data_IF_012352953199
#
_entry.id   IF_012352953199
#
_cell.length_a   1.000
_cell.length_b   1.000
_cell.length_c   1.000
_cell.angle_alpha   90.00
_cell.angle_beta   90.00
_cell.angle_gamma   90.00
#
_symmetry.space_group_name_H-M   'P 1'
#
loop_
_entity.id
_entity.type
_entity.pdbx_description
1 polymer ?
#
# COMPACT_ATOMS: atom_id res chain seq x y z
N UNK A 1 17.00 -8.65 2.16
CA UNK A 1 16.84 -9.88 2.28
C UNK A 1 17.09 -10.45 0.97
N UNK A 2 17.45 -11.26 0.75
CA UNK A 2 16.80 -11.84 -1.14
C UNK A 2 15.88 -12.58 -1.09
N UNK A 3 14.78 -12.43 -2.42
CA UNK A 3 13.84 -11.97 -2.31
C UNK A 3 13.35 -13.08 -3.45
N UNK A 4 14.61 -14.46 -3.38
CA UNK A 4 13.99 -15.74 -4.02
C UNK A 4 13.55 -16.74 -3.24
N UNK A 5 12.25 -17.28 -3.48
CA UNK A 5 11.50 -18.41 -2.57
C UNK A 5 10.62 -17.88 -1.54
N UNK A 6 11.25 -16.11 -1.17
CA UNK A 6 10.35 -15.82 -0.22
C UNK A 6 8.78 -14.81 0.04
N UNK A 7 7.85 -15.49 0.62
CA UNK A 7 6.39 -14.97 0.46
C UNK A 7 6.27 -13.65 0.29
N UNK A 8 6.15 -12.65 -1.02
CA UNK A 8 5.81 -11.59 -0.42
C UNK A 8 4.11 -11.95 -0.39
N UNK A 9 3.80 -10.84 0.94
CA UNK A 9 2.15 -10.40 0.16
C UNK A 9 1.77 -8.90 0.05
N UNK A 10 1.22 -9.00 -0.96
CA UNK A 10 0.73 -7.42 -1.82
C UNK A 10 -0.71 -7.57 -1.36
N UNK A 11 -1.06 -6.40 -0.46
CA UNK A 11 -3.11 -6.24 -0.90
C UNK A 11 -2.74 -5.16 -1.78
N UNK A 12 -4.16 -5.15 -2.38
CA UNK A 12 -4.82 -4.31 -3.34
C UNK A 12 -3.90 -4.33 -4.62
N UNK A 13 -3.61 -5.76 -5.24
CA UNK A 13 -2.56 -5.70 -6.42
C UNK A 13 -3.13 -5.87 -7.75
N UNK A 14 -4.06 -5.80 -8.06
CA UNK A 14 -4.96 -6.23 -9.23
C UNK A 14 -4.50 -4.82 -10.25
N UNK A 15 -3.88 -3.74 -9.58
CA UNK A 15 -3.95 -2.27 -10.77
C UNK A 15 -2.97 -1.55 -10.36
N UNK A 16 -2.53 -0.84 -10.37
CA UNK A 16 -2.11 0.38 -10.12
C UNK A 16 -1.01 0.18 -9.47
N UNK A 17 -0.56 0.84 -8.49
CA UNK A 17 0.92 0.72 -7.68
C UNK A 17 0.97 -0.83 -7.20
N UNK A 18 0.41 -1.82 -6.88
CA UNK A 18 0.42 -2.67 -6.20
C UNK A 18 0.73 -3.81 -7.60
N UNK A 19 0.15 -3.66 -8.78
CA UNK A 19 0.68 -4.65 -9.73
C UNK A 19 1.79 -4.19 -10.09
N UNK A 20 2.48 -2.78 -10.16
CA UNK A 20 3.49 -2.95 -10.70
C UNK A 20 4.79 -3.07 -9.75
N UNK A 21 4.24 -3.11 -8.20
CA UNK A 21 5.55 -3.45 -7.11
C UNK A 21 5.35 -5.23 -7.27
N UNK A 22 4.18 -5.64 -7.57
CA UNK A 22 4.09 -7.56 -7.99
C UNK A 22 4.89 -7.86 -9.20
N UNK A 23 4.60 -7.13 -10.64
CA UNK A 23 5.54 -7.26 -11.85
C UNK A 23 7.21 -6.80 -11.62
N UNK A 24 7.20 -6.12 -10.34
CA UNK A 24 9.07 -5.67 -10.62
C UNK A 24 9.69 -6.78 -9.65
N UNK A 25 8.86 -7.10 -8.45
CA UNK A 25 9.32 -8.05 -7.37
C UNK A 25 9.69 -9.65 -7.78
N UNK A 26 8.46 -9.71 -9.23
CA UNK A 26 8.47 -10.83 -9.86
C UNK A 26 9.92 -10.89 -10.33
N UNK A 27 10.86 -10.21 -11.13
CA UNK A 27 12.13 -10.66 -11.18
C UNK A 27 13.16 -11.22 -10.49
N UNK A 28 12.88 -11.36 -8.98
CA UNK A 28 13.45 -11.75 -8.37
C UNK A 28 12.98 -13.29 -7.91
N UNK A 29 12.20 -13.44 -8.47
CA UNK A 29 11.52 -15.32 -8.28
C UNK A 29 10.93 -15.64 -6.93
N UNK A 30 10.03 -14.36 -6.54
CA UNK A 30 9.44 -14.95 -5.11
C UNK A 30 8.26 -15.72 -5.48
N UNK A 31 7.50 -16.07 -3.98
CA UNK A 31 6.53 -16.71 -4.03
C UNK A 31 5.49 -15.47 -3.63
N UNK A 32 4.89 -15.08 -5.09
CA UNK A 32 3.64 -13.37 -4.28
C UNK A 32 2.58 -13.88 -4.06
N UNK A 33 1.96 -13.87 -2.90
CA UNK A 33 0.57 -14.08 -2.34
C UNK A 33 -0.08 -12.58 -3.17
N UNK A 34 -0.69 -12.44 -4.19
CA UNK A 34 -1.46 -11.59 -4.46
C UNK A 34 -2.69 -11.43 -3.92
N UNK A 35 -3.20 -10.11 -3.24
CA UNK A 35 -4.19 -9.92 -2.47
C UNK A 35 -5.03 -9.01 -2.94
N UNK A 36 -6.74 -9.09 -3.49
CA UNK A 36 -7.59 -8.41 -3.88
C UNK A 36 -9.23 -8.44 -3.26
N UNK A 37 -10.11 -7.58 -3.21
CA UNK A 37 -11.77 -7.96 -3.15
C UNK A 37 -12.04 -8.78 -4.03
N UNK A 38 -11.56 -9.03 -5.29
CA UNK A 38 -11.68 -10.56 -6.12
C UNK A 38 -10.69 -10.50 -6.23
N UNK A 39 -10.58 -12.75 -6.69
CA UNK A 39 -9.62 -13.01 -7.07
C UNK A 39 -9.36 -13.08 -8.73
N UNK A 40 -10.61 -12.85 -9.64
CA UNK A 40 -10.43 -12.44 -10.90
C UNK A 40 -10.16 -11.07 -11.51
N UNK A 41 -9.97 -10.38 -10.86
CA UNK A 41 -9.29 -8.99 -10.64
C UNK A 41 -7.76 -9.08 -10.36
N UNK A 42 -7.47 -10.16 -9.81
CA UNK A 42 -5.80 -10.61 -9.71
C UNK A 42 -5.12 -10.91 -11.41
N UNK A 43 -6.15 -11.74 -12.15
CA UNK A 43 -5.46 -12.55 -13.27
C UNK A 43 -4.61 -11.68 -14.30
N UNK A 44 -4.10 -10.45 -14.80
CA UNK A 44 -3.40 -9.93 -15.79
C UNK A 44 -2.07 -9.26 -14.75
N UNK A 45 -2.48 -9.49 -13.44
CA UNK A 45 -0.99 -9.37 -12.74
C UNK A 45 -0.16 -10.81 -12.09
N UNK A 46 -1.28 -11.85 -11.92
CA UNK A 46 -0.76 -12.90 -11.86
C UNK A 46 0.25 -13.16 -12.79
N UNK A 47 -0.68 -13.38 -14.28
CA UNK A 47 0.36 -13.77 -15.37
C UNK A 47 1.30 -13.20 -15.69
N UNK A 48 1.36 -11.90 -15.94
CA UNK A 48 2.76 -11.22 -16.16
C UNK A 48 3.71 -11.43 -14.81
N UNK A 49 3.85 -11.91 -14.12
CA UNK A 49 4.35 -12.14 -12.33
C UNK A 49 4.84 -13.46 -12.78
N UNK A 50 3.70 -14.91 -13.39
CA UNK A 50 4.68 -16.11 -13.85
C UNK A 50 5.17 -16.11 -14.75
N UNK A 51 4.98 -15.04 -15.88
CA UNK A 51 5.92 -14.64 -16.95
C UNK A 51 7.41 -14.18 -16.43
N UNK A 52 7.35 -13.38 -16.16
CA UNK A 52 8.58 -13.02 -15.03
C UNK A 52 9.56 -14.05 -14.34
N UNK A 53 9.30 -15.54 -13.90
CA UNK A 53 9.45 -16.77 -13.09
C UNK A 53 8.90 -16.22 -11.72
N UNK A 54 8.36 -15.53 -10.84
CA UNK A 54 7.72 -16.19 -9.73
C UNK A 54 6.14 -17.28 -9.83
N UNK A 55 6.09 -17.32 -8.67
CA UNK A 55 5.42 -18.43 -8.27
C UNK A 55 4.21 -17.24 -7.99
N UNK A 56 3.00 -17.69 -8.10
CA UNK A 56 1.93 -16.67 -7.36
C UNK A 56 0.79 -17.30 -7.61
N UNK A 57 0.20 -16.60 -6.27
CA UNK A 57 -1.32 -17.52 -5.27
C UNK A 57 -2.13 -15.95 -5.78
N UNK A 58 -3.07 -16.39 -5.50
CA UNK A 58 -4.35 -15.38 -5.64
C UNK A 58 -5.31 -15.81 -4.29
N UNK A 59 -5.36 -14.52 -3.75
CA UNK A 59 -6.51 -14.23 -2.74
C UNK A 59 -7.34 -13.31 -2.96
N UNK A 60 -8.97 -13.42 -2.55
CA UNK A 60 -9.69 -12.67 -2.05
C UNK A 60 -10.20 -12.37 -0.39
N UNK A 61 -9.70 -11.31 -0.61
CA UNK A 61 -10.03 -10.99 1.06
C UNK A 61 -10.25 -9.43 1.20
N UNK A 62 -11.53 -9.05 2.01
CA UNK A 62 -11.73 -7.69 2.38
C UNK A 62 -10.81 -7.20 3.38
N UNK A 63 -9.95 -6.67 3.38
CA UNK A 63 -8.81 -6.09 4.53
C UNK A 63 -9.33 -5.02 5.53
N UNK A 64 -10.56 -4.78 5.14
CA UNK A 64 -11.44 -3.89 6.19
C UNK A 64 -12.22 -4.93 6.79
N UNK A 65 -12.30 -6.25 6.86
CA UNK A 65 -13.10 -7.04 7.25
C UNK A 65 -11.94 -8.26 8.03
N UNK A 66 -12.11 -8.50 9.73
CA UNK A 66 -10.78 -9.11 10.34
C UNK A 66 -11.20 -10.50 10.52
N UNK A 67 -12.07 -10.62 10.07
CA UNK A 67 -12.08 -12.17 10.06
C UNK A 67 -11.57 -13.13 8.72
N UNK A 68 -12.17 -11.75 7.42
CA UNK A 68 -11.79 -11.98 6.37
C UNK A 68 -10.05 -11.95 5.92
N UNK A 69 -9.47 -11.22 7.06
CA UNK A 69 -8.25 -10.84 6.99
C UNK A 69 -7.17 -12.39 8.05
N UNK A 70 -7.85 -12.32 9.25
CA UNK A 70 -7.37 -13.83 9.99
C UNK A 70 -7.27 -15.03 8.92
N UNK A 71 -8.65 -15.23 8.43
CA UNK A 71 -8.46 -16.30 7.29
C UNK A 71 -7.50 -16.15 5.56
N UNK A 72 -7.35 -15.58 5.38
CA UNK A 72 -6.56 -14.66 4.91
C UNK A 72 -4.96 -15.54 4.74
N UNK A 73 -4.63 -14.71 5.64
CA UNK A 73 -3.13 -15.37 6.64
C UNK A 73 -3.28 -16.46 6.42
N UNK A 74 -3.99 -17.41 7.39
CA UNK A 74 -4.20 -18.94 7.26
C UNK A 74 -4.26 -19.14 5.70
N UNK A 75 -4.80 -18.91 4.94
CA UNK A 75 -4.66 -19.38 3.36
C UNK A 75 -3.29 -19.30 2.76
N UNK A 76 -2.72 -18.27 3.03
CA UNK A 76 -1.49 -17.58 2.65
C UNK A 76 -0.64 -18.79 3.47
N UNK A 77 -0.15 -18.92 4.72
CA UNK A 77 0.46 -19.95 4.99
C UNK A 77 0.57 -21.37 4.89
N UNK A 78 -1.08 -21.92 4.50
CA UNK A 78 -0.94 -23.10 3.75
C UNK A 78 -0.74 -23.48 2.47
N UNK A 79 -1.16 -22.35 1.23
CA UNK A 79 -0.53 -22.08 -0.01
C UNK A 79 0.50 -22.08 0.20
N UNK A 80 0.99 -20.77 0.47
CA UNK A 80 2.82 -20.29 0.19
C UNK A 80 3.96 -20.76 1.40
N UNK A 81 3.52 -21.67 2.48
CA UNK A 81 4.65 -22.06 3.46
C UNK A 81 4.79 -21.24 4.54
N UNK A 82 4.70 -19.76 4.56
CA UNK A 82 5.38 -18.88 5.28
C UNK A 82 4.93 -17.36 4.29
N UNK A 83 5.13 -16.27 5.55
CA UNK A 83 4.57 -14.76 5.35
C UNK A 83 6.22 -14.49 5.79
N UNK A 84 7.30 -13.82 4.59
CA UNK A 84 8.06 -13.05 4.78
C UNK A 84 7.88 -11.32 4.25
N UNK A 85 7.37 -11.13 3.81
CA UNK A 85 6.71 -9.45 3.41
C UNK A 85 5.97 -9.57 3.31
N UNK A 86 5.12 -8.16 4.05
CA UNK A 86 3.81 -7.80 3.48
C UNK A 86 4.06 -6.24 3.02
N UNK A 87 3.25 -5.94 1.79
CA UNK A 87 3.05 -4.59 1.47
C UNK A 87 1.73 -4.00 1.59
N UNK A 88 1.14 -3.16 2.33
CA UNK A 88 -0.18 -2.97 2.84
C UNK A 88 -0.15 -1.61 1.57
N UNK A 89 -0.92 -1.90 0.35
CA UNK A 89 -1.20 -0.86 -0.85
C UNK A 89 -2.55 -1.04 -0.60
N UNK A 90 -3.28 -1.80 0.07
CA UNK A 90 -4.96 -1.19 -0.44
C UNK A 90 -5.75 0.13 0.31
N UNK A 91 -6.21 0.29 -0.95
CA UNK A 91 -6.78 1.83 -0.17
C UNK A 91 -7.65 2.57 -1.65
N UNK A 92 -8.26 3.27 -1.01
CA UNK A 92 -9.48 3.99 -1.03
C UNK A 92 -9.59 5.42 -0.91
N UNK A 93 -10.51 6.02 -2.07
CA UNK A 93 -10.45 7.80 -1.46
C UNK A 93 -12.10 8.00 -1.52
N UNK A 94 -12.59 8.61 -0.71
CA UNK A 94 -13.91 9.34 -0.53
C UNK A 94 -13.73 10.98 -0.15
N UNK A 95 -13.05 11.40 -1.39
CA UNK A 95 -12.45 13.19 -1.38
C UNK A 95 -14.19 13.59 -0.69
N UNK A 96 -13.90 15.03 0.03
CA UNK A 96 -14.78 15.81 0.57
C UNK A 96 -14.43 17.03 1.09
N UNK A 97 -14.52 18.07 0.71
CA UNK A 97 -14.39 19.11 2.11
C UNK A 97 -15.51 19.29 3.58
N UNK A 98 -14.53 18.92 4.69
CA UNK A 98 -15.01 18.75 5.99
C UNK A 98 -16.51 19.56 5.77
N UNK A 99 -16.32 21.10 5.37
CA UNK A 99 -17.69 21.66 4.78
C UNK A 99 -17.72 22.54 4.14
N UNK A 100 -18.64 22.40 2.91
CA UNK A 100 -18.31 23.65 1.70
C UNK A 100 -19.74 24.39 2.17
N UNK A 101 -19.28 25.80 2.02
CA UNK A 101 -20.08 27.01 2.26
C UNK A 101 -20.38 27.53 1.00
N UNK A 102 -21.14 27.85 0.52
CA UNK A 102 -21.92 28.84 -0.62
C UNK A 102 -22.92 29.48 -0.23
N UNK A 103 -22.84 31.09 -1.30
CA UNK A 103 -24.03 31.96 -0.95
C UNK A 103 -24.84 31.62 0.08
N UNK A 104 -24.18 31.96 1.05
CA UNK A 104 -24.92 32.07 2.62
C UNK A 104 -25.29 31.13 3.41
N UNK A 105 -24.80 29.10 2.80
CA UNK A 105 -25.48 28.08 3.40
C UNK A 105 -24.30 27.25 3.31
N UNK A 106 -24.79 26.22 4.34
CA UNK A 106 -23.62 25.21 3.72
C UNK A 106 -24.40 23.91 2.64
N UNK A 107 -23.49 24.15 1.47
CA UNK A 107 -24.07 23.12 0.79
C UNK A 107 -23.36 21.86 0.93
N UNK A 108 -22.49 21.59 1.62
CA UNK A 108 -22.64 20.25 1.87
C UNK A 108 -21.17 19.72 3.27
N UNK A 109 -21.31 19.04 3.77
CA UNK A 109 -20.09 18.27 4.72
C UNK A 109 -19.76 16.76 4.70
N UNK A 110 -18.10 16.61 4.87
CA UNK A 110 -17.77 15.28 5.15
C UNK A 110 -19.18 14.38 5.93
N UNK A 111 -19.17 13.46 4.94
CA UNK A 111 -20.04 12.59 6.03
C UNK A 111 -19.31 11.78 6.89
N UNK A 112 -19.74 11.34 8.05
CA UNK A 112 -19.51 10.25 8.94
C UNK A 112 -19.01 8.68 8.05
N UNK A 113 -19.91 8.63 7.16
CA UNK A 113 -19.79 7.24 6.23
C UNK A 113 -18.68 7.35 5.42
N UNK A 114 -18.31 8.90 4.56
CA UNK A 114 -17.13 8.98 3.81
C UNK A 114 -15.94 8.75 4.60
N UNK A 115 -16.01 9.24 5.93
CA UNK A 115 -14.78 8.79 6.71
C UNK A 115 -14.36 7.66 7.49
N UNK A 116 -15.20 7.06 8.01
CA UNK A 116 -15.32 5.73 8.03
C UNK A 116 -14.77 4.57 7.05
N UNK A 117 -15.44 4.62 5.68
CA UNK A 117 -15.23 3.84 4.46
C UNK A 117 -13.79 4.10 4.29
N UNK A 118 -13.29 5.09 4.31
CA UNK A 118 -11.64 5.23 4.21
C UNK A 118 -11.07 4.95 5.70
N UNK A 119 -11.01 5.35 6.49
CA UNK A 119 -10.30 4.69 8.08
C UNK A 119 -10.36 3.12 7.92
N UNK A 120 -11.65 2.34 7.57
CA UNK A 120 -11.87 1.39 8.00
C UNK A 120 -10.67 0.46 7.07
N UNK A 121 -10.60 0.96 5.68
CA UNK A 121 -9.66 0.14 4.38
C UNK A 121 -8.31 0.51 4.50
N UNK A 122 -8.04 1.69 4.70
CA UNK A 122 -6.55 2.52 5.12
C UNK A 122 -5.99 2.45 6.11
N UNK A 123 -6.74 2.72 6.82
CA UNK A 123 -6.02 2.12 8.56
C UNK A 123 -6.10 1.28 9.41
N UNK A 124 -7.42 0.72 9.45
CA UNK A 124 -7.87 -0.46 9.73
C UNK A 124 -7.45 -1.52 9.52
N UNK A 125 -7.66 -1.79 8.12
CA UNK A 125 -7.48 -2.78 7.39
C UNK A 125 -5.75 -3.35 7.37
N UNK A 126 -4.94 -2.05 7.21
CA UNK A 126 -3.28 -1.89 7.57
C UNK A 126 -2.95 -2.26 8.77
N UNK A 127 -3.54 -2.07 9.50
CA UNK A 127 -3.21 -2.37 11.04
C UNK A 127 -3.64 -3.98 10.90
N UNK A 128 -5.08 -4.39 10.65
CA UNK A 128 -5.17 -5.92 10.93
C UNK A 128 -4.42 -6.35 9.91
N UNK A 129 -3.87 -6.46 9.08
CA UNK A 129 -2.82 -7.06 8.20
C UNK A 129 -1.42 -7.23 8.30
N UNK A 130 -1.08 -6.24 8.81
CA UNK A 130 -0.04 -6.32 9.85
C UNK A 130 0.10 -7.04 10.85
N UNK A 131 -0.91 -6.72 12.13
CA UNK A 131 -1.01 -7.68 12.81
C UNK A 131 -0.76 -9.15 12.70
N UNK A 132 -1.78 -9.46 11.27
CA UNK A 132 -1.50 -10.83 11.23
C UNK A 132 -0.20 -11.46 10.55
N UNK A 133 0.08 -10.51 9.71
CA UNK A 133 1.58 -11.01 8.52
C UNK A 133 2.84 -11.14 10.25
N UNK A 134 2.77 -10.19 11.17
CA UNK A 134 3.93 -9.98 12.41
C UNK A 134 3.56 -11.54 12.73
N UNK A 135 2.44 -11.79 13.34
CA UNK A 135 2.38 -12.72 14.46
C UNK A 135 2.60 -14.23 13.41
N UNK A 136 2.36 -14.61 12.42
CA UNK A 136 2.58 -15.59 11.18
C UNK A 136 4.14 -15.72 11.27
N UNK A 137 4.67 -14.71 11.10
CA UNK A 137 6.21 -14.49 10.76
C UNK A 137 6.77 -14.62 12.04
N UNK A 138 6.37 -14.31 13.29
CA UNK A 138 6.62 -14.76 14.75
C UNK A 138 6.93 -16.16 15.01
N UNK A 139 5.77 -16.34 14.81
CA UNK A 139 4.82 -17.69 15.24
C UNK A 139 6.18 -19.01 14.23
N UNK A 140 6.42 -18.83 13.17
CA UNK A 140 7.38 -19.02 12.58
C UNK A 140 8.61 -18.87 12.85
N UNK A 141 9.31 -18.22 13.58
CA UNK A 141 10.48 -17.87 13.49
C UNK A 141 11.38 -17.29 12.29
N UNK A 142 10.57 -16.57 11.64
CA UNK A 142 10.60 -16.14 10.23
C UNK A 142 11.42 -14.58 10.31
N UNK A 143 12.32 -14.09 9.95
CA UNK A 143 12.60 -12.58 9.92
C UNK A 143 12.00 -12.06 8.92
N UNK A 144 11.49 -10.96 8.81
CA UNK A 144 10.31 -10.02 7.83
C UNK A 144 10.54 -8.88 7.98
N UNK A 145 9.85 -8.06 6.72
CA UNK A 145 9.48 -6.73 6.34
C UNK A 145 7.85 -6.44 6.21
N UNK A 146 7.30 -5.63 6.71
CA UNK A 146 6.07 -4.88 6.60
C UNK A 146 6.22 -3.31 5.90
N UNK A 147 5.86 -3.32 5.40
CA UNK A 147 5.59 -1.77 4.44
C UNK A 147 4.74 -1.51 4.07
N UNK A 148 4.05 -0.18 4.86
CA UNK A 148 2.90 1.02 4.50
C UNK A 148 2.79 1.49 3.49
N UNK A 149 1.87 1.51 2.43
CA UNK A 149 1.91 2.34 1.47
C UNK A 149 0.92 4.09 1.94
N UNK A 150 1.78 4.78 2.67
CA UNK A 150 1.18 5.90 2.99
C UNK A 150 1.31 7.08 1.48
N UNK A 151 1.78 7.97 1.77
CA UNK A 151 1.22 9.14 0.43
C UNK A 151 1.42 10.71 1.53
N UNK A 152 2.16 11.50 0.16
CA UNK A 152 2.14 13.05 0.57
C UNK A 152 1.45 13.56 1.09
N UNK A 153 -0.09 13.20 1.02
CA UNK A 153 -1.57 13.91 1.72
C UNK A 153 -1.67 13.40 2.90
N UNK A 154 -0.16 12.47 3.75
CA UNK A 154 -0.38 12.74 4.86
C UNK A 154 0.01 13.92 5.72
N UNK A 155 0.55 14.43 5.20
CA UNK A 155 0.77 16.54 5.82
C UNK A 155 -0.49 17.33 5.94
N UNK A 156 -1.38 16.69 4.81
CA UNK A 156 -2.70 17.43 4.76
C UNK A 156 -3.15 17.78 3.44
N UNK A 157 -4.00 17.42 2.74
CA UNK A 157 -4.63 17.91 1.29
C UNK A 157 -6.00 18.17 1.51
N UNK A 158 -6.33 19.49 1.14
CA UNK A 158 -7.57 19.90 0.72
C UNK A 158 -8.75 18.93 0.41
N UNK A 159 -9.84 18.23 1.25
CA UNK A 159 -11.07 17.48 0.70
C UNK A 159 -10.50 16.24 0.80
N UNK A 160 -9.29 16.13 1.67
CA UNK A 160 -9.32 14.69 2.10
C UNK A 160 -8.74 14.07 3.69
N UNK A 161 -9.96 14.97 4.29
CA UNK A 161 -9.18 15.20 6.03
C UNK A 161 -9.43 13.71 6.44
N UNK A 162 -9.46 12.39 5.78
CA UNK A 162 -10.07 11.01 6.18
C UNK A 162 -8.65 10.51 5.80
N UNK A 163 -8.10 10.90 4.09
CA UNK A 163 -7.40 9.89 3.95
C UNK A 163 -5.76 10.11 4.51
N UNK A 164 -5.90 11.90 4.96
CA UNK A 164 -5.14 12.21 5.58
C UNK A 164 -4.63 11.45 6.37
N UNK A 165 -5.88 11.68 7.35
CA UNK A 165 -5.58 10.93 8.73
C UNK A 165 -5.03 9.38 9.13
N UNK A 166 -5.93 8.66 7.59
CA UNK A 166 -5.12 7.21 7.64
C UNK A 166 -3.86 7.37 7.12
N UNK A 167 -3.57 7.92 5.94
CA UNK A 167 -2.07 7.65 5.64
C UNK A 167 -0.83 8.32 6.10
N UNK A 168 -1.01 9.08 7.44
CA UNK A 168 -0.28 9.72 8.35
C UNK A 168 -0.55 8.54 9.43
N UNK A 169 -1.25 7.86 10.32
CA UNK A 169 -1.46 6.75 11.01
C UNK A 169 -1.10 5.62 10.35
N UNK A 170 -1.04 5.22 8.77
CA UNK A 170 0.19 4.45 8.69
C UNK A 170 1.57 4.52 8.45
N UNK A 171 1.97 5.38 8.53
CA UNK A 171 3.22 6.41 8.52
C UNK A 171 3.89 6.12 9.87
N UNK A 172 2.41 6.26 10.56
CA UNK A 172 3.12 6.61 12.49
C UNK A 172 3.62 5.01 12.71
N UNK A 173 2.10 4.14 12.25
CA UNK A 173 2.67 2.66 12.59
C UNK A 173 3.95 1.92 12.68
N UNK A 174 4.16 2.25 11.21
CA UNK A 174 5.22 1.46 10.50
C UNK A 174 6.32 1.86 11.43
N UNK A 175 6.55 3.19 12.16
CA UNK A 175 7.46 3.88 12.84
C UNK A 175 7.90 2.84 14.54
N UNK A 176 6.25 2.61 14.95
CA UNK A 176 5.87 1.64 16.09
C UNK A 176 6.43 0.40 16.38
N UNK A 177 5.49 -0.34 14.90
CA UNK A 177 5.87 -1.39 14.50
C UNK A 177 7.87 -1.78 14.09
N UNK A 178 8.39 -0.82 13.97
CA UNK A 178 9.49 -1.04 14.10
C UNK A 178 10.49 -1.35 14.89
N UNK A 179 9.92 -0.22 16.44
CA UNK A 179 10.52 -0.43 17.36
C UNK A 179 9.96 -1.88 18.24
N UNK A 180 8.81 -2.07 17.88
CA UNK A 180 7.96 -3.52 18.26
C UNK A 180 8.66 -4.73 18.15
N UNK A 181 8.73 -4.48 16.65
CA UNK A 181 8.88 -6.11 16.42
C UNK A 181 10.18 -6.52 15.82
N UNK A 182 11.77 -5.06 16.60
CA UNK A 182 13.22 -5.74 16.21
C UNK A 182 13.57 -6.91 16.93
N UNK A 183 13.05 -6.95 18.04
CA UNK A 183 13.53 -8.65 18.79
C UNK A 183 12.88 -9.70 17.98
N UNK A 184 12.04 -9.48 17.15
CA UNK A 184 11.77 -11.09 16.07
C UNK A 184 12.03 -10.89 15.03
N UNK A 185 13.32 -9.97 14.82
CA UNK A 185 13.79 -9.87 13.55
C UNK A 185 13.00 -8.88 12.30
N UNK A 186 11.65 -8.37 12.76
CA UNK A 186 10.90 -7.98 11.72
C UNK A 186 11.07 -6.58 11.41
N UNK A 187 11.52 -5.99 10.27
CA UNK A 187 11.57 -5.19 10.30
C UNK A 187 10.10 -3.83 9.48
N UNK A 188 9.94 -2.68 10.05
CA UNK A 188 8.37 -1.91 9.42
C UNK A 188 9.02 -0.42 8.77
N UNK A 189 8.68 -0.09 7.47
CA UNK A 189 8.92 0.85 6.81
C UNK A 189 7.60 1.49 6.48
N UNK A 190 7.59 2.63 5.73
CA UNK A 190 6.62 3.58 4.80
C UNK A 190 7.12 3.87 3.87
N UNK A 191 6.61 3.67 2.34
CA UNK A 191 6.34 4.39 1.24
C UNK A 191 4.95 5.72 1.38
N UNK A 192 5.66 6.90 1.18
CA UNK A 192 4.99 8.45 0.69
C UNK A 192 4.92 8.62 -0.43
N UNK A 193 4.06 7.69 -1.90
CA UNK A 193 4.11 8.16 -3.05
C UNK A 193 3.21 9.89 -3.27
N UNK A 194 4.02 10.52 -4.41
CA UNK A 194 3.51 11.67 -4.70
C UNK A 194 2.32 11.43 -5.63
N UNK A 195 2.10 12.15 -6.46
CA UNK A 195 1.31 12.17 -8.24
C UNK A 195 2.04 11.45 -8.89
N UNK A 196 1.28 10.09 -8.94
CA UNK A 196 1.88 8.53 -9.94
C UNK A 196 1.08 8.57 -11.06
N UNK A 197 1.37 8.36 -11.98
CA UNK A 197 0.90 8.31 -13.41
C UNK A 197 0.09 6.51 -13.26
N UNK A 198 -0.98 6.73 -12.83
CA UNK A 198 -1.55 5.13 -12.47
C UNK A 198 -3.04 5.59 -13.74
N UNK A 199 -3.37 4.34 -14.36
CA UNK A 199 -4.47 4.08 -15.23
C UNK A 199 -5.53 5.05 -14.45
N UNK A 200 -6.16 5.72 -13.25
CA UNK A 200 -6.81 6.57 -12.86
C UNK A 200 -6.24 8.00 -13.26
N UNK A 201 -5.15 8.05 -13.28
CA UNK A 201 -4.70 9.52 -13.35
C UNK A 201 -4.50 9.78 -15.09
N UNK A 202 -3.73 8.69 -15.58
CA UNK A 202 -4.16 8.68 -17.09
C UNK A 202 -5.62 8.72 -17.67
N UNK A 203 -6.38 8.80 -17.37
CA UNK A 203 -7.97 9.12 -17.31
C UNK A 203 -8.42 10.41 -17.50
N UNK A 204 -7.97 11.21 -16.31
CA UNK A 204 -8.05 12.40 -16.24
C UNK A 204 -8.00 13.45 -17.50
N UNK A 205 -8.70 14.36 -17.75
CA UNK A 205 -8.70 15.14 -18.66
C UNK A 205 -7.00 15.76 -18.89
N UNK A 206 -6.72 16.36 -19.73
CA UNK A 206 -5.01 16.77 -20.31
C UNK A 206 -4.73 17.74 -18.93
N UNK A 207 -5.86 18.65 -19.71
CA UNK A 207 -5.75 20.50 -18.40
C UNK A 207 -5.81 20.54 -16.51
N UNK A 208 -6.61 18.79 -16.53
CA UNK A 208 -5.99 18.71 -15.07
C UNK A 208 -4.98 17.82 -14.42
N UNK A 209 -4.50 17.68 -15.42
CA UNK A 209 -2.83 16.55 -15.52
C UNK A 209 -1.68 17.56 -15.72
N UNK A 210 -2.16 18.51 -16.47
CA UNK A 210 -0.97 19.73 -16.67
C UNK A 210 -0.85 20.29 -15.35
N UNK A 211 -2.31 20.63 -14.39
CA UNK A 211 -2.41 21.77 -13.15
C UNK A 211 -2.07 20.85 -12.34
N UNK A 212 -1.86 19.14 -11.99
CA UNK A 212 -0.98 18.43 -11.32
C UNK A 212 0.17 18.70 -11.52
N UNK A 213 1.01 18.40 -12.70
CA UNK A 213 2.10 18.18 -13.00
C UNK A 213 3.30 19.48 -13.02
N UNK A 214 2.55 20.79 -13.11
CA UNK A 214 3.19 22.05 -12.71
C UNK A 214 3.75 22.67 -11.62
N UNK A 215 2.57 21.98 -10.44
CA UNK A 215 3.15 22.04 -8.92
C UNK A 215 3.80 21.63 -8.47
N UNK A 216 4.73 20.16 -9.23
CA UNK A 216 5.75 18.89 -9.02
C UNK A 216 6.95 19.83 -9.30
N UNK A 217 8.05 19.72 -8.88
CA UNK A 217 9.44 20.49 -9.15
C UNK A 217 10.47 19.86 -9.87
N UNK A 218 10.26 18.58 -10.04
CA UNK A 218 10.80 17.83 -11.47
C UNK A 218 9.83 17.63 -12.57
N UNK A 219 8.69 18.06 -12.79
CA UNK A 219 8.09 18.94 -14.13
C UNK A 219 7.10 17.43 -14.67
N UNK A 220 6.86 16.50 -13.70
CA UNK A 220 6.75 15.31 -14.18
C UNK A 220 6.10 14.59 -13.35
N UNK A 221 4.92 13.66 -13.46
CA UNK A 221 4.29 12.70 -12.40
C UNK A 221 5.57 11.39 -12.17
N UNK A 222 5.17 11.02 -10.88
CA UNK A 222 6.68 9.46 -10.94
C UNK A 222 5.76 8.47 -11.61
N UNK A 223 6.24 7.51 -11.93
CA UNK A 223 5.45 6.36 -12.62
C UNK A 223 5.60 5.41 -11.57
N UNK A 224 4.59 4.21 -11.76
CA UNK A 224 4.35 3.29 -10.77
C UNK A 224 5.45 2.10 -10.21
N UNK A 225 6.39 1.92 -11.53
CA UNK A 225 7.77 1.46 -10.97
C UNK A 225 8.73 2.28 -9.96
N UNK A 226 8.90 3.44 -10.18
CA UNK A 226 9.35 3.86 -9.21
C UNK A 226 9.16 4.18 -8.02
N UNK A 227 8.03 3.65 -7.31
CA UNK A 227 7.39 3.44 -5.92
C UNK A 227 7.77 1.79 -6.14
N UNK A 228 7.76 1.52 -6.79
CA UNK A 228 8.02 -0.32 -6.76
C UNK A 228 9.56 -0.35 -6.91
N UNK A 229 10.83 0.40 -7.08
CA UNK A 229 12.07 0.35 -7.21
C UNK A 229 12.09 1.10 -5.57
N UNK A 230 11.80 2.06 -5.03
CA UNK A 230 11.34 2.19 -3.56
C UNK A 230 11.56 0.66 -2.58
N UNK A 231 9.95 -0.17 -2.76
CA UNK A 231 9.42 -0.89 -1.92
C UNK A 231 10.51 -2.15 -2.39
N UNK A 232 11.23 -2.25 -3.22
CA UNK A 232 12.47 -3.14 -3.50
C UNK A 232 13.39 -3.41 -2.52
N UNK A 233 13.88 -1.69 -2.67
CA UNK A 233 14.94 -1.26 -1.95
C UNK A 233 14.90 -1.87 -0.65
N UNK A 234 13.70 -1.15 0.67
CA UNK A 234 13.35 -1.51 1.67
C UNK A 234 13.60 -3.08 2.09
N UNK A 235 12.60 -3.69 0.69
CA UNK A 235 12.92 -5.29 1.28
C UNK A 235 13.80 -5.41 1.35
N UNK A 236 14.98 -5.86 0.49
CA UNK A 236 16.78 -5.75 0.08
C UNK A 236 17.79 -5.57 1.19
N UNK A 237 17.46 -4.23 1.26
CA UNK A 237 18.28 -3.03 2.76
C UNK A 237 17.82 -3.57 3.67
N UNK A 238 18.33 -4.22 4.77
CA UNK A 238 17.91 -5.30 5.71
C UNK A 238 18.36 -4.16 6.86
N UNK A 239 19.19 -2.62 7.02
CA UNK A 239 19.64 -1.69 7.80
C UNK A 239 18.15 -1.04 7.61
N UNK A 240 17.37 -0.94 6.94
CA UNK A 240 15.89 -0.23 6.69
C UNK A 240 14.75 -0.56 7.84
N UNK A 241 14.09 0.28 8.38
CA UNK A 241 13.49 0.00 9.39
C UNK A 241 13.46 1.39 10.01
N UNK A 242 11.59 1.37 10.16
CA UNK A 242 11.04 3.03 10.95
C UNK A 242 11.44 4.07 10.29
N UNK A 243 11.37 4.13 9.32
CA UNK A 243 11.44 5.17 7.80
C UNK A 243 10.27 5.50 6.98
N UNK A 244 10.02 6.62 6.36
CA UNK A 244 9.14 6.97 5.85
C UNK A 244 9.96 7.44 4.65
N UNK A 245 10.01 6.86 3.17
CA UNK A 245 10.35 7.27 2.15
C UNK A 245 9.05 8.20 0.80
N UNK A 246 9.80 9.29 1.26
CA UNK A 246 9.16 10.03 -0.04
C UNK A 246 9.36 10.09 -1.18
N UNK A 247 8.68 10.05 -1.83
CA UNK A 247 8.77 9.17 -3.43
C UNK A 247 7.68 10.40 -4.88
N UNK A 248 7.94 12.08 -4.13
CA UNK A 248 6.98 12.84 -4.87
C UNK A 248 7.61 13.84 -5.88
N UNK A 249 8.40 13.71 -5.99
CA UNK A 249 9.08 14.76 -7.29
C UNK A 249 9.27 16.37 -6.09
N UNK A 250 9.76 16.20 -5.04
CA UNK A 250 10.09 17.08 -4.36
C UNK A 250 8.96 18.21 -4.42
N UNK A 251 7.87 17.34 -4.53
CA UNK A 251 6.42 18.55 -4.19
C UNK A 251 5.92 18.25 -2.14
N UNK A 252 5.77 19.35 -1.95
CA UNK A 252 5.20 19.50 -0.83
C UNK A 252 3.60 19.88 -0.53
N UNK A 253 2.74 19.17 -0.04
CA UNK A 253 0.85 19.75 0.15
C UNK A 253 0.64 20.33 1.21
#
# INVERSE_FOLDING_TARGET
MNLKDKTIVITGAARGLGAAMARRLALHQPVLALVDMKAEDLAATAEACKQAGARVECFAANVAVEADVIRLFDDIVARCGAVHALVNNAGITRDALLIKFKEGKVESKMSLAQWQAVIDVNLTGVFLCGREAAERMIVKGNPGVIINISSISRAGNAGQTNYTAAKAGVAAMAVTWAKELARYGIRAASVAPGFINTEMVAAMKPEAREKLTSGIPLKRMGEPDEIAQTVEFILQNDYVSGRCFEIDGALRL
#
